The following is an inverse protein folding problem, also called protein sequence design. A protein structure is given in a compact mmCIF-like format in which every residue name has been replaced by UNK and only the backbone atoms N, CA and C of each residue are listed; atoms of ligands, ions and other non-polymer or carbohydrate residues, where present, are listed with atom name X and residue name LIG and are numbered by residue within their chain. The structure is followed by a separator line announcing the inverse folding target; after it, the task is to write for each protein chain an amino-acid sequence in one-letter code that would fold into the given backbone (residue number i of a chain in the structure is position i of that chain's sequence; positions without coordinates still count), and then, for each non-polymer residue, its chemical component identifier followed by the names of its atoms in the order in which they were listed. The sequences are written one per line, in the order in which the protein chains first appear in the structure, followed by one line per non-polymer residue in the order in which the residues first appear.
data_IF_138340318141
#
_entry.id   IF_138340318141
#
_cell.length_a   1.000
_cell.length_b   1.000
_cell.length_c   1.000
_cell.angle_alpha   90.00
_cell.angle_beta   90.00
_cell.angle_gamma   90.00
#
_symmetry.space_group_name_H-M   'P 1'
#
loop_
_entity.id
_entity.type
_entity.pdbx_description
1 polymer ?
#
# COMPACT_ATOMS: atom_id res chain seq x y z
N UNK A 1 -28.28 -9.69 4.64
CA UNK A 1 -27.03 -8.74 5.05
C UNK A 1 -27.42 -7.90 6.37
N UNK A 2 -26.67 -8.35 7.27
CA UNK A 2 -26.64 -7.43 8.34
C UNK A 2 -25.35 -6.01 8.05
N UNK A 3 -26.39 -5.36 8.89
CA UNK A 3 -24.79 -4.18 9.04
C UNK A 3 -23.82 -4.18 9.69
N UNK A 4 -23.43 -5.10 10.94
CA UNK A 4 -22.11 -5.47 10.84
C UNK A 4 -21.44 -6.23 9.77
N UNK A 5 -21.28 -6.88 8.28
CA UNK A 5 -21.07 -7.31 7.46
C UNK A 5 -20.91 -6.59 6.47
N UNK A 6 -21.47 -5.06 6.28
CA UNK A 6 -20.93 -4.01 5.82
C UNK A 6 -19.63 -3.27 6.92
N UNK A 7 -20.09 -3.55 7.86
CA UNK A 7 -19.51 -2.40 8.92
C UNK A 7 -18.38 -3.14 9.47
N UNK A 8 -17.12 -3.45 9.02
CA UNK A 8 -16.25 -4.49 9.85
C UNK A 8 -15.44 -3.09 10.64
N UNK A 9 -15.86 -3.10 11.65
CA UNK A 9 -15.14 -2.52 13.21
C UNK A 9 -13.89 -2.26 12.24
N UNK A 10 -13.44 -3.17 12.80
CA UNK A 10 -11.81 -3.38 12.87
C UNK A 10 -10.52 -2.95 12.00
N UNK A 11 -11.44 -3.15 10.40
CA UNK A 11 -10.72 -2.39 9.03
C UNK A 11 -11.21 -0.87 9.50
N UNK A 12 -12.08 -0.49 9.59
CA UNK A 12 -12.65 1.08 10.05
C UNK A 12 -12.09 2.07 10.93
N UNK A 13 -11.76 1.01 11.80
CA UNK A 13 -10.61 1.84 12.97
C UNK A 13 -9.24 1.47 12.82
N UNK A 14 -8.52 0.82 11.87
CA UNK A 14 -7.38 0.83 11.38
C UNK A 14 -7.00 1.89 9.99
N UNK A 15 -7.87 2.30 9.68
CA UNK A 15 -8.49 3.46 8.40
C UNK A 15 -8.47 4.42 9.53
N UNK A 16 -9.11 4.35 9.89
CA UNK A 16 -9.21 6.38 10.67
C UNK A 16 -8.32 6.55 11.92
N UNK A 17 -7.80 4.89 12.84
CA UNK A 17 -6.78 5.56 13.62
C UNK A 17 -5.49 5.76 13.27
N UNK A 18 -4.91 4.95 11.63
CA UNK A 18 -4.05 5.56 11.06
C UNK A 18 -3.97 7.11 10.38
N UNK A 19 -5.53 7.65 9.99
CA UNK A 19 -5.51 8.81 9.02
C UNK A 19 -5.36 9.43 10.20
N UNK A 20 -5.81 9.51 11.47
CA UNK A 20 -5.92 10.24 12.80
C UNK A 20 -4.16 10.24 13.34
N UNK A 21 -3.64 9.36 13.38
CA UNK A 21 -1.95 9.20 13.57
C UNK A 21 -1.09 10.68 12.07
N UNK A 22 -2.01 9.97 10.87
CA UNK A 22 -1.02 10.74 9.72
C UNK A 22 -1.68 12.84 10.31
N UNK A 23 -2.61 12.88 10.62
CA UNK A 23 -3.12 14.76 10.78
C UNK A 23 -2.03 14.43 12.33
N UNK A 24 -1.65 13.68 13.25
CA UNK A 24 -1.28 14.24 14.52
C UNK A 24 0.52 14.89 14.10
N UNK A 25 0.82 14.79 12.85
CA UNK A 25 1.68 14.97 12.31
C UNK A 25 1.46 16.75 11.82
N UNK A 26 0.28 17.16 11.08
CA UNK A 26 0.02 18.23 11.04
C UNK A 26 -0.58 19.24 12.06
N UNK A 27 -0.74 18.80 13.51
CA UNK A 27 -1.22 19.08 14.41
C UNK A 27 -3.26 19.64 14.95
N UNK A 28 -3.71 18.99 13.48
CA UNK A 28 -5.07 19.06 13.29
C UNK A 28 -5.46 20.58 12.34
N UNK A 29 -4.58 21.24 11.73
CA UNK A 29 -4.45 22.48 10.86
C UNK A 29 -5.63 22.30 9.97
N UNK A 30 -6.26 22.29 9.85
CA UNK A 30 -7.22 22.66 8.63
C UNK A 30 -6.43 22.65 7.36
N UNK A 31 -5.65 23.61 7.39
CA UNK A 31 -5.17 23.96 6.29
C UNK A 31 -4.38 22.93 5.57
N UNK A 32 -4.13 21.76 6.42
CA UNK A 32 -2.76 20.82 5.58
C UNK A 32 -3.39 19.72 6.12
N UNK A 33 -4.74 19.24 5.80
CA UNK A 33 -5.76 18.16 5.42
C UNK A 33 -4.97 17.59 4.09
N UNK A 34 -4.39 18.20 3.09
CA UNK A 34 -3.37 17.55 2.09
C UNK A 34 -3.17 16.18 2.43
N UNK A 35 -2.05 16.26 3.13
CA UNK A 35 -0.74 14.89 3.96
C UNK A 35 -2.37 14.20 4.27
N UNK A 36 -3.27 14.27 4.58
CA UNK A 36 -4.32 13.07 5.23
C UNK A 36 -4.91 12.56 3.51
N UNK A 37 -5.36 13.24 3.00
CA UNK A 37 -6.03 12.85 1.70
C UNK A 37 -5.24 11.92 1.00
N UNK A 38 -3.99 12.40 0.73
CA UNK A 38 -2.68 11.68 0.03
C UNK A 38 -2.45 10.45 0.87
N UNK A 39 -2.26 10.38 1.92
CA UNK A 39 -1.77 9.20 2.73
C UNK A 39 -3.38 8.18 2.77
N UNK A 40 -4.28 8.58 2.20
CA UNK A 40 -5.47 7.89 2.59
C UNK A 40 -5.21 6.80 1.42
N UNK A 41 -5.01 6.59 0.27
CA UNK A 41 -5.16 5.44 -0.40
C UNK A 41 -4.10 4.59 -0.53
N UNK A 42 -2.83 5.01 -0.13
CA UNK A 42 -1.52 4.03 -0.31
C UNK A 42 -1.97 3.62 1.34
N UNK A 43 -2.20 3.80 2.61
CA UNK A 43 -3.19 3.13 3.57
C UNK A 43 -3.80 2.52 3.51
N UNK A 44 -4.98 2.73 2.54
CA UNK A 44 -6.07 1.85 1.73
C UNK A 44 -5.74 1.06 1.25
N UNK A 45 -4.52 0.76 0.69
CA UNK A 45 -3.64 0.08 -0.27
C UNK A 45 -2.88 -0.81 0.74
N UNK A 46 -2.44 -0.33 1.50
CA UNK A 46 -1.95 -1.46 2.78
C UNK A 46 -2.88 -2.18 3.46
N UNK A 47 -3.65 -2.11 3.93
CA UNK A 47 -4.76 -2.10 4.70
C UNK A 47 -5.48 -4.03 3.60
N UNK A 48 -5.74 -3.51 2.28
CA UNK A 48 -5.69 -4.48 1.20
C UNK A 48 -4.85 -5.15 1.43
N UNK A 49 -3.85 -5.16 1.37
CA UNK A 49 -2.73 -6.13 0.74
C UNK A 49 -2.73 -7.18 2.24
N UNK A 50 -2.79 -6.26 3.35
CA UNK A 50 -2.95 -7.07 4.78
C UNK A 50 -4.16 -8.20 4.81
N UNK A 51 -4.98 -7.67 3.93
CA UNK A 51 -5.99 -8.63 4.13
C UNK A 51 -6.43 -9.66 3.00
N UNK A 52 -5.75 -9.54 1.87
CA UNK A 52 -5.63 -10.52 1.07
C UNK A 52 -4.41 -11.36 1.48
N UNK A 53 -3.44 -10.94 1.87
CA UNK A 53 -1.90 -12.10 2.55
C UNK A 53 -2.70 -12.78 3.58
N UNK A 54 -3.38 -12.10 4.54
CA UNK A 54 -4.34 -13.13 5.45
C UNK A 54 -5.18 -14.08 4.91
N UNK A 55 -5.47 -13.67 4.16
CA UNK A 55 -6.76 -14.70 3.21
C UNK A 55 -6.12 -15.59 2.59
N UNK A 56 -5.02 -15.20 1.62
CA UNK A 56 -3.89 -16.17 1.36
C UNK A 56 -3.21 -17.50 2.38
N UNK A 57 -3.00 -16.88 3.58
CA UNK A 57 -2.43 -17.59 4.71
C UNK A 57 -3.59 -18.97 5.18
N UNK A 58 -4.56 -18.65 4.99
CA UNK A 58 -5.92 -19.33 5.62
C UNK A 58 -5.98 -20.75 5.14
N UNK A 59 -4.93 -21.10 4.56
CA UNK A 59 -4.94 -22.67 3.77
C UNK A 59 -5.50 -23.82 4.45
N UNK A 60 -5.37 -23.70 5.81
CA UNK A 60 -6.13 -24.34 7.02
C UNK A 60 -7.39 -24.28 7.53
N UNK A 61 -7.80 -22.97 6.93
CA UNK A 61 -9.13 -22.64 8.12
C UNK A 61 -9.55 -22.27 6.59
N UNK A 62 -10.53 -22.76 5.56
CA UNK A 62 -11.30 -21.92 4.75
C UNK A 62 -12.16 -20.98 5.67
N UNK A 63 -12.94 -20.93 6.41
CA UNK A 63 -13.69 -20.11 7.47
C UNK A 63 -13.23 -18.43 7.41
N UNK A 64 -11.94 -18.35 7.34
CA UNK A 64 -11.07 -17.15 7.31
C UNK A 64 -10.83 -16.54 6.37
N UNK A 65 -11.01 -17.26 5.03
CA UNK A 65 -10.93 -16.61 3.79
C UNK A 65 -11.88 -15.44 3.54
N UNK A 66 -13.15 -15.56 3.85
CA UNK A 66 -14.31 -14.51 3.65
C UNK A 66 -14.27 -12.91 4.54
N UNK A 67 -13.57 -13.12 6.14
CA UNK A 67 -13.02 -12.36 6.94
C UNK A 67 -12.38 -11.79 6.15
N UNK A 68 -10.51 -12.28 5.60
CA UNK A 68 -9.54 -11.34 5.04
C UNK A 68 -10.38 -11.12 3.87
N UNK A 69 -10.87 -11.08 3.10
CA UNK A 69 -11.52 -10.26 1.32
C UNK A 69 -12.48 -9.19 1.88
N UNK A 70 -13.03 -9.41 3.19
CA UNK A 70 -13.68 -8.07 3.83
C UNK A 70 -12.71 -6.94 4.37
N UNK A 71 -12.00 -7.97 5.17
CA UNK A 71 -11.02 -6.26 5.63
C UNK A 71 -10.31 -6.12 4.42
N UNK A 72 -10.22 -6.49 3.48
CA UNK A 72 -9.30 -6.48 2.15
C UNK A 72 -10.05 -5.27 1.63
N UNK A 73 -11.45 -5.80 1.06
CA UNK A 73 -12.16 -4.63 0.24
C UNK A 73 -12.64 -3.54 1.42
N UNK A 74 -13.07 -3.32 2.24
CA UNK A 74 -13.28 -2.25 3.11
C UNK A 74 -12.44 -1.67 4.14
N UNK A 75 -10.80 -1.82 3.62
CA UNK A 75 -10.12 -0.43 4.27
C UNK A 75 -10.44 0.02 2.77
N UNK A 76 -9.83 -0.67 1.55
CA UNK A 76 -9.79 0.27 -0.03
C UNK A 76 -11.10 1.45 0.00
N UNK A 77 -12.47 1.11 0.75
CA UNK A 77 -13.32 1.59 0.34
C UNK A 77 -13.42 2.29 1.47
N UNK A 78 -13.02 2.38 2.50
CA UNK A 78 -12.98 3.39 4.41
C UNK A 78 -11.97 4.64 3.39
N UNK A 79 -10.91 4.39 2.82
CA UNK A 79 -9.72 5.12 2.41
C UNK A 79 -10.41 5.90 1.29
N UNK A 80 -11.24 5.26 0.28
CA UNK A 80 -11.59 5.91 -1.08
C UNK A 80 -12.57 7.33 -0.10
N UNK A 81 -13.61 6.69 0.63
CA UNK A 81 -14.79 7.35 1.08
C UNK A 81 -13.84 8.46 1.53
N UNK A 82 -12.91 8.70 2.47
CA UNK A 82 -11.93 9.57 3.12
C UNK A 82 -11.42 10.35 2.42
N UNK A 83 -10.70 10.06 1.29
CA UNK A 83 -10.30 10.66 0.04
C UNK A 83 -11.35 11.96 -0.43
N UNK A 84 -12.50 11.07 -0.53
CA UNK A 84 -13.52 11.72 -1.25
C UNK A 84 -14.08 13.13 -0.15
N UNK A 85 -13.61 12.71 0.62
CA UNK A 85 -14.05 13.78 1.86
C UNK A 85 -13.22 14.94 1.78
N UNK A 86 -12.12 14.66 1.71
CA UNK A 86 -11.30 15.79 1.55
C UNK A 86 -10.25 15.94 0.06
N UNK A 87 -11.04 15.88 -0.55
CA UNK A 87 -10.77 15.90 -2.13
C UNK A 87 -10.61 17.51 -2.53
N UNK A 88 -11.53 18.63 -1.59
CA UNK A 88 -11.36 19.95 -1.45
C UNK A 88 -9.66 20.40 -1.14
N UNK A 89 -9.13 19.52 -0.22
CA UNK A 89 -8.23 19.67 1.01
C UNK A 89 -6.57 19.30 -0.67
N UNK A 90 -6.86 18.86 -1.71
CA UNK A 90 -5.75 18.05 -2.56
C UNK A 90 -5.39 19.36 -2.86
N UNK A 91 -6.13 20.24 -3.25
CA UNK A 91 -5.64 21.83 -4.04
C UNK A 91 -5.10 22.98 -2.98
N UNK A 92 -4.88 22.55 -2.01
CA UNK A 92 -4.00 23.22 -0.93
C UNK A 92 -2.73 23.09 -1.40
N UNK A 93 -1.49 24.05 -0.94
CA UNK A 93 -0.67 23.90 -0.67
C UNK A 93 -0.06 22.70 0.07
N UNK A 94 1.12 21.88 -0.16
CA UNK A 94 1.66 20.87 1.02
C UNK A 94 2.65 21.40 1.37
N UNK A 95 2.42 21.80 2.92
CA UNK A 95 3.33 22.91 3.45
C UNK A 95 3.78 21.62 4.11
N UNK A 96 5.38 21.51 3.69
CA UNK A 96 5.81 20.06 4.91
C UNK A 96 6.04 20.34 6.25
N UNK A 97 5.60 18.96 7.40
CA UNK A 97 5.31 19.68 9.07
C UNK A 97 6.73 19.83 9.19
N UNK A 98 6.75 20.99 10.11
CA UNK A 98 7.46 21.71 10.46
C UNK A 98 8.19 20.92 11.68
N UNK A 99 7.63 20.17 12.13
CA UNK A 99 7.98 19.38 13.70
C UNK A 99 8.09 17.97 13.49
N UNK A 100 9.69 17.85 13.56
CA UNK A 100 10.29 16.14 13.71
C UNK A 100 9.86 15.36 14.63
N UNK A 101 8.82 15.93 15.88
CA UNK A 101 8.01 15.34 17.15
C UNK A 101 7.25 14.78 16.61
N UNK A 102 6.17 15.67 15.42
CA UNK A 102 5.02 15.61 15.21
C UNK A 102 5.30 14.11 13.97
N UNK A 103 6.05 14.47 13.17
CA UNK A 103 6.67 13.50 11.83
C UNK A 103 6.50 11.66 12.85
N UNK A 104 7.91 12.07 13.61
CA UNK A 104 7.83 10.69 14.48
C UNK A 104 6.85 10.36 15.33
N UNK A 105 6.29 10.75 15.78
CA UNK A 105 4.75 10.58 16.80
C UNK A 105 3.57 9.59 14.92
N UNK A 106 3.30 10.65 14.34
CA UNK A 106 2.56 10.42 13.10
C UNK A 106 3.04 8.67 12.37
N UNK A 107 4.67 8.59 12.15
CA UNK A 107 4.84 7.06 11.91
C UNK A 107 4.90 6.30 12.72
N UNK A 108 5.29 7.16 13.95
CA UNK A 108 5.19 5.50 15.34
C UNK A 108 3.37 5.38 15.35
N UNK A 109 2.29 5.91 15.12
CA UNK A 109 1.10 5.56 15.30
C UNK A 109 0.67 5.07 14.02
N UNK A 110 1.05 5.25 12.48
CA UNK A 110 0.69 4.37 11.53
C UNK A 110 1.49 3.38 12.08
N UNK A 111 3.18 2.49 12.20
CA UNK A 111 3.37 1.58 12.36
C UNK A 111 2.67 0.67 13.78
N UNK A 112 2.07 1.47 14.79
CA UNK A 112 1.81 0.30 15.56
C UNK A 112 -0.09 -0.05 15.60
N UNK A 113 -0.70 1.14 14.54
CA UNK A 113 -1.69 0.53 14.10
C UNK A 113 -1.18 -0.84 12.84
N UNK A 114 -0.19 -0.53 12.10
CA UNK A 114 -0.12 -1.55 11.02
C UNK A 114 0.59 -3.11 11.58
N UNK A 115 0.69 -3.06 12.89
CA UNK A 115 1.15 -3.44 13.52
C UNK A 115 0.13 -4.78 14.38
N UNK A 116 -0.92 -3.53 15.06
CA UNK A 116 -2.09 -4.26 14.89
C UNK A 116 -2.76 -4.55 14.25
N UNK A 117 -3.08 -3.92 13.30
CA UNK A 117 -3.52 -5.03 12.38
C UNK A 117 -3.25 -5.96 11.65
N UNK A 118 -1.67 -6.11 11.39
CA UNK A 118 -1.56 -7.57 11.13
C UNK A 118 -1.44 -8.86 12.07
N UNK A 119 -1.33 -8.71 13.65
CA UNK A 119 -1.67 -9.17 14.45
C UNK A 119 -2.86 -9.79 14.79
N UNK A 120 -3.90 -8.64 14.46
CA UNK A 120 -5.36 -9.31 14.50
C UNK A 120 -5.68 -9.90 13.37
N UNK A 121 -5.42 -9.97 12.27
CA UNK A 121 -6.09 -10.93 11.48
C UNK A 121 -5.20 -12.31 11.57
N UNK A 122 -4.03 -12.56 11.56
CA UNK A 122 -3.18 -13.61 11.75
C UNK A 122 -2.60 -14.36 13.06
N UNK A 123 -2.73 -15.46 13.13
CA UNK A 123 -2.53 -16.39 14.40
C UNK A 123 -0.86 -15.96 14.69
N UNK A 124 -0.19 -15.90 13.32
CA UNK A 124 1.44 -16.09 13.46
C UNK A 124 2.11 -14.26 13.29
N UNK A 125 1.09 -13.08 13.58
CA UNK A 125 1.25 -12.22 13.42
C UNK A 125 2.18 -11.24 12.32
N UNK A 126 3.06 -10.84 13.42
CA UNK A 126 4.41 -10.41 12.57
C UNK A 126 5.19 -11.15 11.87
N UNK A 127 5.20 -12.32 11.82
CA UNK A 127 6.28 -13.66 11.18
C UNK A 127 5.54 -14.26 9.69
N UNK A 128 4.81 -13.72 9.63
CA UNK A 128 4.13 -13.78 7.98
C UNK A 128 4.33 -12.49 7.25
N UNK A 129 4.98 -11.35 7.78
CA UNK A 129 5.28 -10.28 7.17
C UNK A 129 6.19 -9.94 6.74
N UNK A 130 7.37 -10.49 7.11
CA UNK A 130 8.72 -10.55 7.54
C UNK A 130 9.31 -11.09 6.56
N UNK A 131 9.35 -10.75 5.47
CA UNK A 131 10.47 -11.34 4.31
C UNK A 131 11.98 -10.12 4.09
N UNK A 132 13.06 -10.95 5.09
CA UNK A 132 14.34 -10.12 5.13
C UNK A 132 14.50 -9.92 3.20
N UNK A 133 14.71 -11.05 2.45
CA UNK A 133 15.00 -10.92 0.86
C UNK A 133 14.59 -10.30 0.20
N UNK A 134 13.29 -9.76 0.20
CA UNK A 134 12.07 -9.17 -0.04
C UNK A 134 12.59 -6.98 -0.04
N UNK A 135 12.92 -6.99 1.04
CA UNK A 135 13.01 -6.15 1.47
C UNK A 135 14.65 -5.35 0.81
N UNK A 136 15.85 -6.46 1.01
CA UNK A 136 16.98 -6.27 0.26
C UNK A 136 16.93 -5.84 -1.45
N UNK A 137 16.18 -7.11 -1.46
CA UNK A 137 15.99 -6.63 -3.34
C UNK A 137 15.35 -5.22 -3.59
N UNK A 138 14.04 -5.34 -3.12
CA UNK A 138 13.51 -4.09 -3.12
C UNK A 138 14.50 -2.75 -2.49
N UNK A 139 15.31 -2.30 -1.95
CA UNK A 139 16.73 -1.29 -1.50
C UNK A 139 16.91 -1.35 -2.80
N UNK A 140 17.72 -2.61 -2.89
CA UNK A 140 18.85 -2.75 -3.81
C UNK A 140 18.66 -1.87 -5.30
N UNK A 141 17.05 -2.38 -5.73
CA UNK A 141 16.85 -1.83 -7.18
C UNK A 141 16.51 -0.30 -6.92
N UNK A 142 15.70 0.12 -5.88
CA UNK A 142 15.62 1.25 -5.31
C UNK A 142 17.35 2.51 -5.58
N UNK A 143 18.07 1.61 -5.03
CA UNK A 143 19.48 2.24 -5.19
C UNK A 143 19.95 2.13 -6.28
N UNK A 144 19.84 1.39 -7.24
CA UNK A 144 20.26 1.15 -8.37
C UNK A 144 19.34 2.47 -9.08
N UNK A 145 18.16 2.42 -9.23
CA UNK A 145 17.61 3.38 -10.04
C UNK A 145 17.62 4.84 -9.15
N UNK A 146 17.76 4.96 -8.03
CA UNK A 146 18.54 6.35 -7.05
C UNK A 146 19.70 6.80 -7.96
N UNK A 147 20.73 5.40 -8.34
CA UNK A 147 22.61 5.96 -8.53
C UNK A 147 22.15 6.61 -10.12
N UNK A 148 21.77 5.74 -11.15
CA UNK A 148 21.36 6.22 -12.29
C UNK A 148 20.81 7.27 -12.12
N UNK A 149 19.69 7.65 -11.61
CA UNK A 149 18.71 8.82 -12.06
C UNK A 149 19.64 9.86 -11.65
N UNK A 150 20.22 9.86 -10.64
CA UNK A 150 20.91 10.62 -10.12
C UNK A 150 22.87 11.28 -11.28
N UNK A 151 22.66 10.35 -12.15
CA UNK A 151 23.94 9.90 -13.11
C UNK A 151 23.08 10.91 -14.53
N UNK A 152 22.18 10.68 -14.37
CA UNK A 152 21.48 11.36 -15.74
C UNK A 152 20.90 13.15 -15.66
N UNK A 153 20.33 13.02 -14.47
CA UNK A 153 19.74 14.36 -14.07
C UNK A 153 19.91 14.82 -12.51
N UNK A 154 20.15 16.01 -12.51
CA UNK A 154 20.45 16.50 -10.88
C UNK A 154 18.87 16.63 -10.39
N UNK A 155 17.71 16.59 -11.38
CA UNK A 155 16.41 16.81 -10.94
C UNK A 155 15.50 15.97 -10.57
N UNK A 156 16.45 14.72 -10.39
CA UNK A 156 15.40 13.78 -10.13
C UNK A 156 14.76 13.49 -8.61
N UNK A 157 14.91 14.36 -8.21
CA UNK A 157 14.65 14.51 -6.51
C UNK A 157 13.33 14.73 -6.26
N UNK A 158 11.79 14.80 -7.01
CA UNK A 158 10.49 14.87 -6.97
C UNK A 158 10.16 13.30 -7.55
N UNK A 159 8.20 13.02 -7.27
CA UNK A 159 7.95 11.27 -7.79
C UNK A 159 8.63 10.41 -7.21
N UNK A 160 9.07 10.52 -6.04
CA UNK A 160 9.35 9.33 -5.37
C UNK A 160 8.28 8.34 -5.49
N UNK A 161 7.08 8.91 -5.18
CA UNK A 161 6.00 8.05 -4.72
C UNK A 161 5.45 7.10 -5.75
N UNK A 162 5.40 7.78 -7.01
CA UNK A 162 5.32 6.96 -8.12
C UNK A 162 6.76 5.64 -8.03
N UNK A 163 8.13 6.03 -8.21
CA UNK A 163 9.15 5.30 -8.53
C UNK A 163 9.08 4.47 -7.60
N UNK A 164 8.74 4.52 -6.16
CA UNK A 164 8.17 3.28 -5.31
C UNK A 164 7.84 2.12 -5.35
N UNK A 165 6.32 3.74 -5.74
CA UNK A 165 5.05 1.98 -6.42
C UNK A 165 5.31 1.15 -8.06
N UNK A 166 6.09 2.03 -8.23
CA UNK A 166 6.63 1.51 -9.86
C UNK A 166 6.80 0.20 -8.84
N UNK A 167 8.33 0.34 -8.28
CA UNK A 167 9.13 -0.60 -7.62
C UNK A 167 8.48 -2.08 -6.84
N UNK A 168 7.40 -1.57 -6.44
CA UNK A 168 6.75 -2.74 -5.74
C UNK A 168 5.76 -3.46 -6.82
N UNK A 169 5.23 -3.24 -7.91
CA UNK A 169 4.83 -3.51 -9.14
C UNK A 169 5.54 -4.09 -10.06
N UNK A 170 7.23 -3.90 -10.06
CA UNK A 170 7.62 -5.41 -10.72
C UNK A 170 8.40 -6.21 -9.90
N UNK A 171 8.66 -5.91 -8.53
CA UNK A 171 8.73 -7.04 -7.10
C UNK A 171 7.19 -8.15 -7.63
N UNK A 172 6.28 -7.57 -7.58
CA UNK A 172 4.65 -8.07 -7.92
C UNK A 172 4.54 -8.72 -8.79
N UNK A 173 4.43 -8.23 -9.78
CA UNK A 173 5.39 -9.38 -11.50
C UNK A 173 6.26 -9.99 -11.35
N UNK A 174 7.57 -9.91 -10.71
CA UNK A 174 8.38 -10.80 -10.81
C UNK A 174 8.33 -12.07 -9.63
N UNK A 175 7.56 -11.71 -8.57
CA UNK A 175 6.69 -13.12 -7.60
C UNK A 175 5.38 -13.62 -8.44
N UNK A 176 4.57 -12.96 -9.34
CA UNK A 176 3.59 -13.92 -9.52
C UNK A 176 4.51 -14.42 -10.84
N UNK A 177 5.47 -14.07 -12.23
CA UNK A 177 5.98 -15.05 -12.94
C UNK A 177 6.79 -16.20 -12.47
N UNK A 178 7.38 -15.83 -11.41
CA UNK A 178 8.05 -16.97 -10.59
C UNK A 178 7.09 -17.74 -9.96
N UNK A 179 5.71 -17.62 -9.24
CA UNK A 179 4.81 -18.20 -9.09
C UNK A 179 4.97 -19.22 -9.90
N UNK A 180 4.18 -18.92 -10.63
CA UNK A 180 3.36 -19.27 -12.27
C UNK A 180 4.40 -20.20 -12.72
N UNK A 181 5.81 -20.43 -12.85
CA UNK A 181 6.64 -21.21 -13.33
C UNK A 181 6.70 -22.64 -12.30
N UNK A 182 6.07 -22.71 -10.93
CA UNK A 182 5.83 -23.46 -9.59
C UNK A 182 4.21 -24.41 -9.67
N UNK A 183 3.77 -23.82 -10.55
CA UNK A 183 2.09 -24.21 -10.32
C UNK A 183 2.13 -26.04 -9.94
N UNK A 184 3.34 -26.39 -10.50
CA UNK A 184 3.17 -28.28 -10.49
C UNK A 184 3.73 -28.42 -8.92
N UNK A 185 4.51 -27.58 -8.13
CA UNK A 185 4.68 -27.89 -7.03
C UNK A 185 4.49 -26.71 -5.92
N UNK A 186 3.25 -27.41 -4.90
CA UNK A 186 2.86 -26.24 -3.97
C UNK A 186 3.51 -26.01 -3.08
N UNK A 187 4.67 -26.66 -2.40
CA UNK A 187 5.38 -25.78 -1.60
C UNK A 187 6.49 -24.78 -1.78
N UNK A 188 6.67 -24.49 -3.42
CA UNK A 188 7.44 -23.44 -3.63
C UNK A 188 6.71 -22.05 -4.00
N UNK A 189 5.57 -22.65 -4.45
CA UNK A 189 4.12 -21.44 -4.57
C UNK A 189 3.87 -20.47 -3.64
N UNK A 190 4.17 -20.83 -2.13
CA UNK A 190 3.98 -19.56 -0.79
C UNK A 190 5.28 -18.64 -1.19
N UNK A 191 6.02 -18.91 -1.10
CA UNK A 191 7.11 -17.88 -0.78
C UNK A 191 7.30 -17.18 -2.52
N UNK A 192 6.86 -17.23 -3.48
CA UNK A 192 7.00 -16.82 -4.64
C UNK A 192 5.51 -15.68 -4.68
N UNK A 193 4.42 -16.19 -4.16
CA UNK A 193 3.42 -15.24 -3.89
C UNK A 193 3.95 -14.30 -2.76
N UNK A 194 4.19 -14.89 -1.46
CA UNK A 194 4.85 -13.99 -0.50
C UNK A 194 5.75 -12.91 -0.91
N UNK A 195 7.03 -13.08 -1.51
CA UNK A 195 7.27 -12.17 -3.05
C UNK A 195 6.68 -11.06 -3.38
N UNK A 196 6.08 -11.21 -4.09
CA UNK A 196 4.66 -10.52 -4.73
C UNK A 196 4.25 -10.06 -3.63
N UNK A 197 3.47 -10.30 -3.35
CA UNK A 197 2.61 -9.37 -2.22
C UNK A 197 3.47 -8.42 -1.27
N UNK A 198 4.10 -8.82 -0.65
CA UNK A 198 4.66 -8.29 0.37
C UNK A 198 5.98 -7.10 -0.53
N UNK A 199 6.15 -7.18 -1.34
CA UNK A 199 6.80 -6.24 -2.39
C UNK A 199 5.73 -4.99 -2.44
N UNK A 200 4.54 -5.60 -2.75
CA UNK A 200 3.77 -4.39 -3.12
C UNK A 200 3.46 -3.15 -1.20
N UNK A 201 3.08 -4.22 -0.51
CA UNK A 201 3.00 -4.18 0.83
C UNK A 201 4.06 -2.92 0.89
N UNK A 202 5.60 -3.62 1.27
CA UNK A 202 6.71 -2.49 1.86
C UNK A 202 6.59 -1.45 0.84
N UNK A 203 6.88 -1.29 -0.26
CA UNK A 203 6.84 -0.08 -1.30
C UNK A 203 5.62 0.71 -0.60
N UNK A 204 4.59 0.41 -0.42
CA UNK A 204 2.94 0.67 0.30
C UNK A 204 3.80 1.75 1.59
N UNK A 205 3.76 1.17 2.43
CA UNK A 205 4.52 1.32 3.32
C UNK A 205 5.74 2.60 3.49
N UNK A 206 6.78 2.13 2.62
CA UNK A 206 7.91 3.53 2.02
C UNK A 206 7.15 4.09 1.66
N UNK A 207 6.17 4.39 1.01
CA UNK A 207 5.20 5.40 0.25
C UNK A 207 4.48 6.04 1.63
N UNK A 208 3.93 5.84 2.46
CA UNK A 208 3.22 6.59 3.64
C UNK A 208 4.42 6.86 4.21
N UNK A 209 6.03 6.55 4.84
CA UNK A 209 6.51 7.15 5.43
C UNK A 209 7.20 8.15 4.84
N UNK A 210 7.12 8.36 3.25
CA UNK A 210 7.70 8.90 2.71
C UNK A 210 7.03 10.28 2.43
N UNK A 211 5.76 10.24 2.70
CA UNK A 211 4.99 11.13 2.61
C UNK A 211 5.20 11.95 3.96
N UNK A 212 5.38 11.36 5.10
CA UNK A 212 5.10 11.96 6.18
C UNK A 212 6.33 12.66 6.53
N UNK A 213 7.56 12.19 5.88
CA UNK A 213 8.62 12.65 6.44
C UNK A 213 9.39 13.47 5.45
N UNK A 214 8.96 13.49 4.45
CA UNK A 214 9.52 14.68 2.88
C UNK A 214 8.67 14.66 1.73
N UNK A 215 7.19 15.18 2.20
CA UNK A 215 6.33 14.90 1.27
C UNK A 215 6.21 15.47 0.11
N UNK A 216 7.28 17.16 -0.05
CA UNK A 216 7.38 17.52 -1.67
C UNK A 216 8.13 16.34 -2.78
N UNK A 217 9.38 15.45 -1.66
CA UNK A 217 9.81 14.70 -2.87
C UNK A 217 9.22 13.40 -3.24
N UNK A 218 7.95 13.05 -2.76
CA UNK A 218 6.66 12.32 -2.78
C UNK A 218 6.12 12.59 -4.12
N UNK A 219 5.87 14.14 -3.84
CA UNK A 219 4.41 14.34 -5.01
C UNK A 219 5.06 14.77 -6.15
N UNK A 220 4.14 15.29 -7.33
CA UNK A 220 4.59 15.67 -8.59
C UNK A 220 4.68 17.42 -8.15
N UNK A 221 5.04 18.16 -9.75
CA UNK A 221 5.41 19.24 -9.10
C UNK A 221 4.36 20.12 -9.19
N UNK A 222 3.02 19.70 -9.69
CA UNK A 222 1.91 20.22 -9.05
C UNK A 222 1.14 19.57 -7.87
N UNK A 223 2.06 19.47 -7.15
CA UNK A 223 1.90 18.93 -5.74
C UNK A 223 1.23 17.65 -5.40
N UNK A 224 0.15 17.34 -6.50
CA UNK A 224 -0.32 15.86 -6.45
C UNK A 224 0.23 14.89 -6.29
N UNK A 225 -0.60 13.77 -5.80
CA UNK A 225 0.49 12.25 -5.42
C UNK A 225 -0.39 11.65 -6.40
N UNK A 226 0.53 11.36 -7.59
CA UNK A 226 0.79 10.90 -9.33
C UNK A 226 0.24 9.64 -8.08
N UNK A 227 -0.54 8.76 -8.25
CA UNK A 227 -0.10 7.21 -7.96
C UNK A 227 -0.05 6.44 -8.57
N UNK A 228 0.61 6.99 -10.02
CA UNK A 228 0.81 6.30 -11.45
C UNK A 228 -0.39 5.80 -11.81
N UNK A 229 -1.43 6.30 -11.10
CA UNK A 229 -3.22 5.63 -11.82
C UNK A 229 -3.47 5.92 -13.27
N UNK A 230 -2.95 6.40 -13.95
CA UNK A 230 -2.94 6.75 -15.56
C UNK A 230 -2.31 5.48 -16.17
N UNK A 231 -0.72 4.73 -15.49
CA UNK A 231 -0.23 3.92 -15.80
C UNK A 231 -0.35 2.19 -15.31
N UNK A 232 -1.58 2.16 -14.17
CA UNK A 232 -2.05 1.72 -13.85
C UNK A 232 -2.96 1.05 -14.14
N UNK A 233 -4.33 2.36 -15.27
CA UNK A 233 -5.34 2.21 -15.82
C UNK A 233 -4.86 0.61 -17.39
N UNK A 234 -3.64 0.98 -18.13
CA UNK A 234 -3.45 0.13 -19.41
C UNK A 234 -2.88 -1.21 -18.56
N UNK A 235 -2.35 -1.01 -17.15
CA UNK A 235 -1.80 -2.41 -16.97
C UNK A 235 -2.54 -3.32 -16.37
N UNK A 236 -3.94 -2.70 -15.28
CA UNK A 236 -5.13 -3.27 -15.08
C UNK A 236 -5.85 -3.57 -16.24
N UNK A 237 -5.97 -2.86 -17.31
CA UNK A 237 -6.92 -2.91 -18.61
C UNK A 237 -6.27 -4.10 -19.24
N UNK A 238 -4.74 -4.63 -19.48
CA UNK A 238 -4.23 -5.57 -19.96
C UNK A 238 -4.76 -6.82 -19.15
N UNK A 239 -4.69 -7.17 -18.14
CA UNK A 239 -5.03 -7.63 -16.74
C UNK A 239 -6.12 -8.35 -16.80
N UNK A 240 -7.05 -7.26 -16.89
CA UNK A 240 -8.72 -7.48 -17.25
C UNK A 240 -8.85 -8.45 -18.64
N UNK A 241 -8.27 -8.12 -19.52
CA UNK A 241 -8.34 -8.60 -21.12
C UNK A 241 -7.46 -9.58 -21.14
N UNK A 242 -6.70 -9.72 -20.32
CA UNK A 242 -6.32 -11.37 -20.37
C UNK A 242 -7.09 -12.43 -19.32
N UNK A 243 -7.50 -12.13 -18.28
CA UNK A 243 -8.39 -12.49 -17.50
C UNK A 243 -9.65 -12.79 -18.35
N UNK A 244 -10.30 -11.64 -18.86
CA UNK A 244 -12.03 -12.27 -20.10
C UNK A 244 -11.11 -12.94 -20.93
N UNK A 245 -10.24 -13.09 -21.28
CA UNK A 245 -9.79 -13.79 -22.66
C UNK A 245 -9.49 -15.68 -22.08
N UNK A 246 -8.80 -15.42 -20.83
CA UNK A 246 -9.02 -16.88 -20.37
C UNK A 246 -10.24 -17.45 -19.85
N UNK A 247 -11.21 -16.38 -19.79
CA UNK A 247 -12.93 -16.61 -19.37
C UNK A 247 -13.49 -17.18 -20.95
N UNK A 248 -12.82 -16.79 -21.86
CA UNK A 248 -13.87 -17.45 -23.19
C UNK A 248 -13.11 -18.20 -23.41
N UNK A 249 -11.46 -18.36 -23.25
CA UNK A 249 -11.02 -19.26 -23.97
C UNK A 249 -11.16 -20.87 -22.91
N UNK A 250 -11.98 -21.13 -21.69
CA UNK A 250 -12.44 -22.04 -21.01
C UNK A 250 -13.87 -22.62 -20.57
N UNK A 251 -14.68 -21.48 -21.95
CA UNK A 251 -15.90 -22.24 -22.23
C UNK A 251 -15.98 -22.62 -23.74
#
# INVERSE_FOLDING_TARGET
MTLESVLDAKSLFFVIASLLSVSAVVRFRPSECRLVAEAALPLGLAGFLIGVISMLSAESNPSQIAPGVAIAILTLVYAGIVRLLFVDSLNQNLLGARSVVGKAAGTGGVIIMMIWATTSVSPDGLAMFWYPQVAMVMTGVALLVFLIGRLVDNSYASDWAKKILGLGWLGFSMGIVAALSQLSTPTTLGPALAFSFLSLLYSTVAVIAGLIWIPQAMTSEEGSLSLGLSQILPIAGAVLAVLVGLTVLLQ
#
